data_IF_661098393749
#
_entry.id   IF_661098393749
#
_cell.length_a   1.000
_cell.length_b   1.000
_cell.length_c   1.000
_cell.angle_alpha   90.00
_cell.angle_beta   90.00
_cell.angle_gamma   90.00
#
_symmetry.space_group_name_H-M   'P 1'
#
loop_
_entity.id
_entity.type
_entity.pdbx_description
1 polymer ?
#
# COMPACT_ATOMS: atom_id res chain seq x y z
N UNK A 1 -5.71 9.09 -8.49
CA UNK A 1 -4.51 9.53 -8.27
C UNK A 1 -3.60 8.38 -8.55
N UNK A 2 -2.08 7.60 -9.03
CA UNK A 2 -1.58 6.94 -9.23
C UNK A 2 -0.85 6.73 -7.84
N UNK A 3 -0.65 5.16 -7.46
CA UNK A 3 0.36 5.27 -5.96
C UNK A 3 1.95 5.85 -6.16
N UNK A 4 1.70 6.57 -5.43
CA UNK A 4 2.85 7.59 -4.84
C UNK A 4 3.99 7.48 -3.32
N UNK A 5 4.73 7.13 -3.46
CA UNK A 5 5.44 7.36 -1.86
C UNK A 5 4.71 8.00 -0.50
N UNK A 6 4.32 9.70 -1.58
CA UNK A 6 4.34 10.63 -0.43
C UNK A 6 3.02 10.14 -0.04
N UNK A 7 1.87 9.80 -0.95
CA UNK A 7 0.59 8.97 -0.72
C UNK A 7 0.69 7.67 0.32
N UNK A 8 1.25 6.87 0.58
CA UNK A 8 1.67 5.84 1.65
C UNK A 8 1.90 6.18 2.26
N UNK A 9 3.08 7.12 2.91
CA UNK A 9 3.43 7.77 4.11
C UNK A 9 2.10 8.52 4.40
N UNK A 10 1.16 9.47 3.83
CA UNK A 10 0.21 10.45 4.10
C UNK A 10 -0.88 9.28 4.74
N UNK A 11 -1.37 7.87 4.17
CA UNK A 11 -2.35 6.81 4.46
C UNK A 11 -1.54 5.88 5.39
N UNK A 12 0.06 6.15 6.44
CA UNK A 12 -0.24 5.54 7.85
C UNK A 12 1.28 4.75 7.31
N UNK A 13 1.11 4.46 5.67
CA UNK A 13 2.60 3.61 5.69
C UNK A 13 3.83 3.85 6.34
N UNK A 14 4.28 2.85 6.91
CA UNK A 14 5.94 2.52 7.38
C UNK A 14 7.18 2.51 5.98
N UNK A 15 7.82 2.70 5.68
CA UNK A 15 8.73 2.54 4.81
C UNK A 15 9.63 1.82 5.63
N UNK A 16 10.33 0.89 5.15
CA UNK A 16 11.33 -0.21 5.84
C UNK A 16 12.62 -0.40 4.92
N UNK A 17 12.05 -0.74 3.53
CA UNK A 17 13.00 -0.21 2.95
C UNK A 17 13.39 0.38 1.38
N UNK A 18 14.07 0.23 0.56
CA UNK A 18 13.77 1.22 -0.92
C UNK A 18 12.52 0.89 -1.29
N UNK A 19 11.80 -0.62 -1.38
CA UNK A 19 10.62 -0.43 -1.89
C UNK A 19 9.35 -1.07 -1.07
N UNK A 20 9.75 -1.52 0.17
CA UNK A 20 9.26 -1.76 1.29
C UNK A 20 8.50 -1.13 1.93
N UNK A 21 7.32 -1.68 2.44
CA UNK A 21 6.36 -0.43 3.71
C UNK A 21 5.87 -1.77 4.19
N UNK A 22 5.21 -0.90 5.40
CA UNK A 22 4.48 -1.70 6.30
C UNK A 22 3.13 -0.71 6.66
N UNK A 23 2.03 -1.17 6.93
CA UNK A 23 0.86 -0.93 7.21
C UNK A 23 0.41 -1.70 8.45
N UNK A 24 0.38 -1.36 9.75
CA UNK A 24 0.16 -2.12 10.91
C UNK A 24 1.01 -3.40 10.84
N UNK A 25 -0.11 -4.68 10.80
CA UNK A 25 0.70 -5.92 10.79
C UNK A 25 0.70 -6.49 9.26
N UNK A 26 0.72 -5.26 8.47
CA UNK A 26 0.72 -5.96 6.75
C UNK A 26 1.67 -5.46 6.67
N UNK A 27 2.61 -6.01 5.11
CA UNK A 27 3.67 -5.19 4.48
C UNK A 27 3.38 -5.18 3.34
N UNK A 28 4.24 -4.84 2.34
CA UNK A 28 4.25 -4.86 0.54
C UNK A 28 5.19 -4.05 0.60
N UNK A 29 5.09 -3.69 -1.20
CA UNK A 29 6.02 -3.42 -2.20
C UNK A 29 5.42 -2.40 -3.06
N UNK A 30 6.04 -1.74 -3.09
CA UNK A 30 5.71 0.02 -4.04
C UNK A 30 6.62 -0.60 -5.31
N UNK A 31 5.96 -0.71 -6.02
CA UNK A 31 6.19 0.20 -7.44
C UNK A 31 6.13 1.10 -8.18
N UNK A 32 7.18 2.39 -8.01
CA UNK A 32 6.85 3.47 -8.62
C UNK A 32 6.95 3.82 -10.12
N UNK A 33 7.63 2.70 -10.59
CA UNK A 33 7.56 2.91 -12.42
C UNK A 33 7.00 2.64 -12.71
N UNK A 34 5.29 1.13 -12.16
CA UNK A 34 4.32 1.00 -12.62
C UNK A 34 3.31 1.44 -11.66
N UNK A 35 3.33 2.74 -10.58
CA UNK A 35 2.53 3.40 -9.75
C UNK A 35 1.78 1.92 -9.10
N UNK A 36 2.55 0.86 -8.89
CA UNK A 36 1.27 0.02 -7.88
C UNK A 36 1.76 -0.75 -6.59
N UNK A 37 1.25 -0.89 -5.96
CA UNK A 37 1.41 -1.21 -4.50
C UNK A 37 1.11 -3.28 -4.52
N UNK A 38 1.74 -3.51 -3.93
CA UNK A 38 1.40 -4.96 -3.75
C UNK A 38 1.71 -5.20 -2.53
N UNK A 39 0.57 -5.66 -1.74
CA UNK A 39 0.54 -6.26 -0.43
C UNK A 39 0.87 -7.93 -0.14
N UNK A 40 2.25 -8.09 0.76
CA UNK A 40 2.59 -9.49 0.95
C UNK A 40 0.80 -10.49 1.07
N UNK A 41 0.64 -11.57 0.14
CA UNK A 41 -0.21 -12.35 0.41
C UNK A 41 -1.50 -11.87 -0.77
N UNK A 42 -1.96 -10.71 -1.47
CA UNK A 42 -2.74 -10.09 -2.32
C UNK A 42 -1.88 -10.98 -3.24
N UNK A 43 -2.46 -11.38 -4.21
CA UNK A 43 -2.23 -11.78 -5.72
C UNK A 43 -2.14 -10.41 -6.89
N UNK A 44 -2.95 -9.05 -6.32
CA UNK A 44 -3.80 -8.35 -7.44
C UNK A 44 -2.47 -7.21 -6.94
N UNK A 45 -1.69 -6.52 -7.71
CA UNK A 45 -1.67 -5.30 -7.26
C UNK A 45 -2.24 -3.84 -7.11
N UNK A 46 -2.45 -2.60 -6.19
CA UNK A 46 -3.39 -1.81 -6.64
C UNK A 46 -2.58 -1.17 -7.29
N UNK A 47 -2.99 -0.45 -8.67
CA UNK A 47 -2.72 1.29 -9.18
C UNK A 47 -3.02 2.29 -8.92
N UNK A 48 -4.33 2.51 -8.25
CA UNK A 48 -4.67 3.64 -7.69
C UNK A 48 -5.50 3.59 -5.96
N UNK A 49 -5.15 5.11 -5.98
CA UNK A 49 -5.27 5.54 -4.51
C UNK A 49 -6.95 5.10 -3.96
N UNK A 50 -7.55 5.22 -4.79
CA UNK A 50 -8.81 4.29 -4.43
C UNK A 50 -9.16 3.34 -3.61
N UNK A 51 -8.53 2.36 -4.82
CA UNK A 51 -8.28 0.92 -4.45
C UNK A 51 -7.55 0.44 -2.86
N UNK A 52 -6.56 1.41 -3.02
CA UNK A 52 -5.74 1.26 -1.53
C UNK A 52 -6.72 2.12 -0.42
N UNK A 53 -7.15 2.85 -0.61
CA UNK A 53 -8.35 3.58 0.94
C UNK A 53 -9.53 2.32 1.09
N UNK A 54 -9.67 1.72 -0.43
CA UNK A 54 -11.34 0.45 -0.36
C UNK A 54 -10.11 -0.51 1.14
N UNK A 55 -8.65 -1.05 0.45
CA UNK A 55 -7.92 -2.00 0.95
C UNK A 55 -7.85 -1.91 2.67
N UNK A 56 -7.48 -0.63 2.58
CA UNK A 56 -6.45 -0.22 4.47
C UNK A 56 -8.34 -0.19 5.15
N UNK A 57 -9.60 0.75 4.60
CA UNK A 57 -10.58 0.36 4.86
C UNK A 57 -11.17 -0.92 5.56
N UNK A 58 -10.84 -2.28 4.60
CA UNK A 58 -11.36 -3.49 5.02
C UNK A 58 -9.84 -4.14 5.96
N UNK A 59 -8.95 -4.14 5.86
CA UNK A 59 -7.79 -4.17 7.08
C UNK A 59 -7.97 -3.47 8.34
N UNK A 60 -8.72 -2.28 8.77
CA UNK A 60 -8.97 -1.60 9.42
C UNK A 60 -10.53 -2.18 9.83
N UNK A 61 -11.19 -2.62 9.16
CA UNK A 61 -12.62 -3.45 10.00
C UNK A 61 -12.20 -4.94 10.42
N UNK A 62 -11.40 -5.11 10.19
CA UNK A 62 -10.84 -6.61 10.79
C UNK A 62 -10.42 -6.43 11.61
N UNK A 63 -9.43 -5.94 12.24
CA UNK A 63 -8.69 -5.50 13.03
C UNK A 63 -10.07 -4.84 14.75
#
# INVERSE_FOLDING_TARGET
MEITQNLLMSLGFVKDSSTRYHYKAFAGTHDEQAGVFFFDGFRFGVAFEHDMRFLLNLIDYEQ
#
